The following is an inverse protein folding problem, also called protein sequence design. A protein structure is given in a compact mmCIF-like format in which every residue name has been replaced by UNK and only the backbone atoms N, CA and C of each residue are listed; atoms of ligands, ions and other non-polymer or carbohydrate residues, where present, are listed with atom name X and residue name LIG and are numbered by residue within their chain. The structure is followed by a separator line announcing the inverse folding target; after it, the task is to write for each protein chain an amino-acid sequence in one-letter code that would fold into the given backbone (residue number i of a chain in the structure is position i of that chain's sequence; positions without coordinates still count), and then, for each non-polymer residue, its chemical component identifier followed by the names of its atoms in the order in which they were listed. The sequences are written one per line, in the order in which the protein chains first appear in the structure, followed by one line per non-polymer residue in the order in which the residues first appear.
data_IF_266160787470
#
_entry.id   IF_266160787470
#
_cell.length_a   1.000
_cell.length_b   1.000
_cell.length_c   1.000
_cell.angle_alpha   90.00
_cell.angle_beta   90.00
_cell.angle_gamma   90.00
#
_symmetry.space_group_name_H-M   'P 1'
#
loop_
_entity.id
_entity.type
_entity.pdbx_description
1 polymer ?
#
# COMPACT_ATOMS: atom_id res chain seq x y z
N UNK A 1 16.84 -25.86 -14.54
CA UNK A 1 15.55 -25.25 -13.87
C UNK A 1 15.95 -24.19 -12.55
N UNK A 2 17.14 -23.64 -12.29
CA UNK A 2 17.72 -22.98 -11.26
C UNK A 2 17.26 -21.01 -11.85
N UNK A 3 16.71 -21.40 -12.75
CA UNK A 3 16.71 -19.67 -13.61
C UNK A 3 15.31 -19.45 -13.40
N UNK A 4 14.47 -20.71 -13.63
CA UNK A 4 12.96 -20.63 -13.88
C UNK A 4 12.40 -20.00 -12.91
N UNK A 5 12.93 -20.49 -11.37
CA UNK A 5 11.97 -20.18 -10.40
C UNK A 5 11.99 -18.58 -9.78
N UNK A 6 13.20 -18.40 -9.83
CA UNK A 6 13.31 -16.50 -9.27
C UNK A 6 12.34 -15.69 -10.59
N UNK A 7 11.76 -16.06 -11.80
CA UNK A 7 11.56 -15.04 -12.56
C UNK A 7 9.92 -15.59 -12.23
N UNK A 8 9.88 -17.18 -12.08
CA UNK A 8 8.07 -16.85 -11.78
C UNK A 8 8.02 -16.78 -10.54
N UNK A 9 8.47 -16.49 -9.51
CA UNK A 9 8.42 -15.64 -8.31
C UNK A 9 8.11 -14.09 -8.42
N UNK A 10 8.90 -13.56 -9.51
CA UNK A 10 8.88 -12.07 -9.08
C UNK A 10 7.48 -12.08 -10.21
N UNK A 11 7.47 -13.22 -11.14
CA UNK A 11 6.21 -12.60 -11.93
C UNK A 11 4.81 -12.94 -11.30
N UNK A 12 4.75 -13.76 -10.17
CA UNK A 12 3.86 -14.43 -9.27
C UNK A 12 3.59 -12.83 -8.37
N UNK A 13 4.66 -12.35 -7.40
CA UNK A 13 4.56 -11.12 -6.93
C UNK A 13 4.25 -10.00 -8.05
N UNK A 14 4.03 -10.05 -8.85
CA UNK A 14 3.51 -8.31 -9.36
C UNK A 14 2.55 -9.02 -9.98
N UNK A 15 1.71 -10.20 -10.08
CA UNK A 15 0.77 -10.64 -10.44
C UNK A 15 -0.31 -10.48 -8.94
N UNK A 16 0.13 -11.10 -7.87
CA UNK A 16 -0.34 -10.90 -6.13
C UNK A 16 -0.79 -9.72 -6.39
N UNK A 17 0.66 -8.11 -6.21
CA UNK A 17 0.12 -6.81 -6.09
C UNK A 17 -1.23 -5.86 -7.40
N UNK A 18 -0.71 -6.47 -8.48
CA UNK A 18 -2.01 -6.43 -9.38
C UNK A 18 -3.64 -6.36 -9.04
N UNK A 19 -3.86 -8.03 -8.72
CA UNK A 19 -4.73 -8.42 -8.13
C UNK A 19 -4.99 -7.96 -6.84
N UNK A 20 -4.78 -7.08 -6.24
CA UNK A 20 -4.96 -6.68 -5.06
C UNK A 20 -5.61 -5.13 -5.31
N UNK A 21 -5.85 -4.95 -6.72
CA UNK A 21 -6.25 -3.41 -6.43
C UNK A 21 -7.71 -3.67 -6.40
N UNK A 22 -8.08 -5.06 -6.54
CA UNK A 22 -9.23 -5.09 -6.66
C UNK A 22 -10.59 -5.55 -5.42
N UNK A 23 -9.34 -5.50 -4.61
CA UNK A 23 -9.91 -5.91 -2.78
C UNK A 23 -9.16 -4.95 -2.25
N UNK A 24 -10.50 -5.22 -1.01
CA UNK A 24 -10.45 -3.84 0.13
C UNK A 24 -8.76 -3.70 0.79
N UNK A 25 -8.44 -2.57 1.24
CA UNK A 25 -6.90 -2.44 2.09
C UNK A 25 -7.40 -2.48 3.30
N UNK A 26 -8.15 -1.66 3.65
CA UNK A 26 -8.45 -1.20 5.33
C UNK A 26 -10.03 -0.98 4.91
N UNK A 27 -10.79 -0.90 6.36
CA UNK A 27 -11.79 -0.95 6.73
C UNK A 27 -11.88 0.06 8.03
N UNK A 28 -13.26 0.41 7.69
CA UNK A 28 -13.76 1.21 9.04
C UNK A 28 -15.20 0.65 9.32
N UNK A 29 -15.11 0.32 10.36
CA UNK A 29 -16.81 0.99 11.53
C UNK A 29 -17.13 1.77 12.06
N UNK A 30 -18.30 2.65 11.35
CA UNK A 30 -18.56 3.68 12.91
C UNK A 30 -19.79 3.19 13.40
N UNK A 31 -19.90 2.66 14.79
CA UNK A 31 -20.51 2.38 15.44
C UNK A 31 -21.61 3.90 15.97
N UNK A 32 -22.49 3.98 15.59
CA UNK A 32 -23.60 5.66 16.21
C UNK A 32 -24.59 4.93 17.27
N UNK A 33 -25.19 5.68 17.89
CA UNK A 33 -26.84 5.62 18.78
C UNK A 33 -28.07 5.28 17.04
N UNK A 34 -27.91 5.87 16.77
CA UNK A 34 -28.77 5.64 15.63
C UNK A 34 -29.10 4.88 14.13
N UNK A 35 -27.25 4.39 14.31
CA UNK A 35 -26.83 3.10 13.33
C UNK A 35 -26.86 1.80 14.13
N UNK A 36 -27.60 0.91 14.65
CA UNK A 36 -27.03 -0.53 15.27
C UNK A 36 -26.29 -1.08 14.65
N UNK A 37 -26.28 -1.00 13.43
CA UNK A 37 -25.25 -1.89 12.54
C UNK A 37 -24.12 -1.56 12.63
N UNK A 38 -23.88 -0.17 12.67
CA UNK A 38 -22.58 0.53 12.43
C UNK A 38 -23.07 1.09 10.83
N UNK A 39 -22.14 2.30 10.63
CA UNK A 39 -21.48 2.35 9.36
C UNK A 39 -20.38 1.74 8.76
N UNK A 40 -20.33 1.32 7.77
CA UNK A 40 -19.32 0.55 7.20
C UNK A 40 -18.72 1.47 5.95
N UNK A 41 -17.04 1.52 6.00
CA UNK A 41 -16.74 2.35 4.95
C UNK A 41 -15.27 1.07 4.63
N UNK A 42 -15.34 0.76 3.09
CA UNK A 42 -14.13 -0.19 2.59
C UNK A 42 -12.99 0.85 1.76
N UNK A 43 -12.13 0.98 2.33
CA UNK A 43 -10.94 1.56 1.14
C UNK A 43 -10.00 0.62 0.48
N UNK A 44 -10.14 0.68 -1.19
CA UNK A 44 -9.60 0.41 -1.80
C UNK A 44 -8.64 1.45 -2.06
N UNK A 45 -7.08 0.91 -3.08
CA UNK A 45 -6.63 1.32 -3.27
C UNK A 45 -6.79 2.65 -4.71
N UNK A 46 -8.21 2.96 -5.19
CA UNK A 46 -8.55 3.80 -6.13
C UNK A 46 -9.81 4.13 -5.28
N UNK A 47 -10.79 3.48 -4.73
CA UNK A 47 -11.96 3.91 -4.01
C UNK A 47 -12.42 3.75 -2.92
N UNK A 48 -13.62 4.36 -2.75
CA UNK A 48 -13.85 3.85 -1.24
C UNK A 48 -15.23 3.58 -1.60
N UNK A 49 -15.38 2.31 -0.66
CA UNK A 49 -17.30 2.07 -0.61
C UNK A 49 -17.87 1.46 0.45
N UNK A 50 -19.46 1.62 0.10
CA UNK A 50 -19.82 1.40 1.93
C UNK A 50 -20.76 2.79 2.00
N UNK A 51 -21.53 2.88 3.33
CA UNK A 51 -22.04 3.85 3.93
C UNK A 51 -21.66 5.77 3.91
N UNK A 52 -21.22 6.07 2.89
CA UNK A 52 -20.32 7.07 2.43
C UNK A 52 -21.26 8.28 2.70
N UNK A 53 -22.45 8.22 2.25
CA UNK A 53 -23.46 9.46 2.40
C UNK A 53 -24.21 9.28 3.98
N UNK A 54 -23.97 8.68 4.20
CA UNK A 54 -24.17 8.36 6.12
C UNK A 54 -24.19 9.21 6.72
N UNK A 55 -22.26 8.79 6.80
CA UNK A 55 -21.01 9.24 7.22
C UNK A 55 -20.76 10.61 7.27
N UNK A 56 -20.54 11.03 5.46
CA UNK A 56 -20.51 12.40 5.55
C UNK A 56 -21.44 13.61 6.08
N UNK A 57 -22.87 13.09 6.09
CA UNK A 57 -24.13 13.30 6.95
C UNK A 57 -23.61 13.77 8.57
N UNK A 58 -23.23 12.52 9.36
CA UNK A 58 -22.38 13.03 10.57
C UNK A 58 -21.26 13.31 10.62
N UNK A 59 -20.50 13.53 9.47
CA UNK A 59 -19.39 14.32 9.40
C UNK A 59 -19.66 16.06 9.12
N UNK A 60 -20.29 16.08 8.69
CA UNK A 60 -21.14 17.49 8.51
C UNK A 60 -21.26 18.27 9.82
N UNK A 61 -22.35 17.59 10.72
CA UNK A 61 -22.53 18.09 11.60
C UNK A 61 -21.13 17.83 12.75
N UNK A 62 -20.32 17.31 12.59
CA UNK A 62 -19.27 17.43 13.39
C UNK A 62 -17.86 18.18 13.09
N UNK A 63 -18.96 18.91 11.75
CA UNK A 63 -17.11 19.50 11.11
C UNK A 63 -16.24 19.19 10.08
N UNK A 64 -15.75 18.11 10.26
CA UNK A 64 -15.23 17.11 9.36
C UNK A 64 -15.70 17.18 7.82
N UNK A 65 -14.17 16.88 6.97
CA UNK A 65 -14.29 16.93 6.07
C UNK A 65 -14.95 15.66 5.38
N UNK A 66 -15.74 16.05 3.89
CA UNK A 66 -16.35 14.65 3.29
C UNK A 66 -15.21 13.94 2.62
N UNK A 67 -15.42 12.35 2.81
CA UNK A 67 -14.87 11.35 2.76
C UNK A 67 -14.16 11.16 1.43
N UNK A 68 -14.69 11.53 0.66
CA UNK A 68 -14.50 11.49 -0.54
C UNK A 68 -13.34 12.68 -0.87
N UNK A 69 -13.25 13.68 -0.30
CA UNK A 69 -12.19 14.50 -0.04
C UNK A 69 -10.94 14.18 0.19
N UNK A 70 -10.57 13.22 1.07
CA UNK A 70 -9.49 12.38 1.59
C UNK A 70 -8.77 11.70 0.51
N UNK A 71 -7.54 11.80 0.08
CA UNK A 71 -6.69 10.78 -0.66
C UNK A 71 -6.95 10.86 -2.15
N UNK A 72 -7.27 11.95 -2.52
CA UNK A 72 -8.03 12.09 -4.21
C UNK A 72 -7.09 11.98 -5.23
N UNK A 73 -5.80 12.60 -4.70
CA UNK A 73 -4.40 12.56 -5.55
C UNK A 73 -4.54 10.95 -5.82
N UNK A 74 -4.25 10.60 -4.50
CA UNK A 74 -3.71 8.97 -4.23
C UNK A 74 -4.24 8.14 -4.81
N UNK A 75 -5.55 8.46 -4.71
CA UNK A 75 -6.41 7.23 -5.25
C UNK A 75 -6.17 7.14 -7.02
N UNK A 76 -6.35 8.50 -7.73
CA UNK A 76 -6.48 8.70 -8.83
C UNK A 76 -4.84 8.12 -9.55
N UNK A 77 -3.73 7.80 -8.40
CA UNK A 77 -2.92 7.75 -9.35
C UNK A 77 -2.39 6.19 -9.01
N UNK A 78 -3.36 5.50 -8.07
CA UNK A 78 -2.76 4.48 -7.27
C UNK A 78 -2.59 2.74 -8.51
N UNK A 79 -3.64 2.89 -9.29
CA UNK A 79 -3.51 1.74 -10.40
C UNK A 79 -2.43 1.91 -11.09
N UNK A 80 -2.34 3.21 -11.64
CA UNK A 80 -1.27 3.37 -12.72
C UNK A 80 0.02 2.94 -11.70
N UNK A 81 0.53 3.71 -10.76
CA UNK A 81 1.43 3.56 -9.89
C UNK A 81 1.31 1.79 -9.34
N UNK A 82 0.48 0.95 -9.37
CA UNK A 82 0.87 -0.52 -8.72
C UNK A 82 1.08 -1.61 -10.24
N UNK A 83 -0.03 -0.67 -11.34
CA UNK A 83 1.05 -1.39 -12.81
C UNK A 83 2.31 -0.73 -13.05
N UNK A 84 2.50 0.00 -13.15
CA UNK A 84 3.95 0.31 -12.90
C UNK A 84 4.99 -0.79 -11.92
N UNK A 85 4.85 -0.89 -10.73
CA UNK A 85 5.42 -1.84 -9.83
C UNK A 85 5.37 -2.83 -10.24
N UNK A 86 4.25 -3.78 -10.92
CA UNK A 86 4.33 -5.05 -11.63
C UNK A 86 5.30 -5.06 -12.98
N UNK A 87 4.97 -3.76 -13.89
CA UNK A 87 6.12 -3.85 -15.11
C UNK A 87 7.85 -3.28 -14.21
N UNK A 88 7.84 -3.04 -13.44
CA UNK A 88 9.41 -2.83 -12.74
C UNK A 88 9.77 -4.51 -12.52
N UNK A 89 8.69 -4.71 -11.74
CA UNK A 89 9.14 -6.64 -11.34
C UNK A 89 9.25 -7.28 -12.60
N UNK A 90 8.68 -7.29 -13.22
CA UNK A 90 8.34 -8.26 -14.98
C UNK A 90 9.82 -7.40 -15.55
N UNK A 91 10.46 -6.31 -15.91
CA UNK A 91 11.61 -5.89 -16.32
C UNK A 91 12.31 -6.62 -14.46
N UNK A 92 12.70 -6.37 -14.05
CA UNK A 92 13.44 -7.03 -12.74
C UNK A 92 13.90 -8.90 -13.51
N UNK A 93 12.71 -9.41 -14.09
CA UNK A 93 13.26 -10.43 -14.30
C UNK A 93 14.22 -11.14 -15.63
N UNK A 94 14.63 -10.10 -16.36
CA UNK A 94 15.46 -9.84 -17.54
C UNK A 94 16.82 -9.09 -16.86
N UNK A 95 16.46 -8.34 -15.64
CA UNK A 95 18.17 -7.90 -15.25
C UNK A 95 18.50 -9.11 -14.15
N UNK A 96 19.95 -9.67 -14.88
CA UNK A 96 20.54 -10.41 -14.04
C UNK A 96 21.78 -10.16 -13.17
N UNK A 97 21.52 -8.82 -12.65
CA UNK A 97 22.63 -8.25 -11.20
C UNK A 97 21.96 -7.45 -10.64
N UNK A 98 22.56 -6.73 -9.55
CA UNK A 98 21.93 -6.23 -8.30
C UNK A 98 20.69 -5.06 -8.64
N UNK A 99 21.03 -4.50 -9.82
CA UNK A 99 19.83 -3.29 -10.28
C UNK A 99 18.58 -4.27 -9.97
N UNK A 100 18.44 -5.76 -10.27
CA UNK A 100 17.08 -6.52 -10.08
C UNK A 100 16.33 -5.77 -8.93
N UNK A 101 16.92 -6.17 -7.64
CA UNK A 101 16.65 -5.63 -6.48
C UNK A 101 16.36 -4.29 -6.31
N UNK A 102 16.83 -3.37 -7.25
CA UNK A 102 16.72 -1.69 -6.89
C UNK A 102 14.98 -1.53 -7.78
N UNK A 103 14.75 -2.09 -8.96
CA UNK A 103 13.63 -2.36 -9.75
C UNK A 103 12.76 -3.26 -8.90
N UNK A 104 12.78 -4.00 -7.93
CA UNK A 104 11.69 -4.43 -6.92
C UNK A 104 11.72 -3.34 -5.78
N UNK A 105 12.41 -2.91 -5.66
CA UNK A 105 12.59 -2.21 -4.20
C UNK A 105 11.16 -1.52 -4.10
N UNK A 106 10.67 -0.56 -5.04
CA UNK A 106 9.26 0.52 -5.00
C UNK A 106 8.23 -0.87 -4.78
N UNK A 107 8.30 -1.76 -5.33
CA UNK A 107 7.08 -3.39 -4.81
C UNK A 107 6.92 -3.36 -3.29
N UNK A 108 8.36 -3.34 -2.89
CA UNK A 108 8.60 -4.18 -1.57
C UNK A 108 7.81 -3.06 -0.51
N UNK A 109 8.36 -1.86 -1.21
CA UNK A 109 7.94 -1.01 -0.05
C UNK A 109 6.38 -0.08 0.17
N UNK A 110 5.72 -0.77 -0.93
CA UNK A 110 4.63 -0.21 -1.18
C UNK A 110 3.38 -0.45 -0.22
N UNK A 111 3.48 -1.56 0.40
CA UNK A 111 2.46 -1.81 1.80
C UNK A 111 2.70 -0.95 3.13
N UNK A 112 4.21 -0.45 2.98
CA UNK A 112 4.36 0.73 3.96
C UNK A 112 4.28 2.08 3.78
N UNK A 113 4.54 2.36 2.08
CA UNK A 113 3.85 3.74 1.72
C UNK A 113 2.24 4.01 1.86
N UNK A 114 1.60 2.82 1.46
CA UNK A 114 0.02 2.58 1.92
C UNK A 114 -0.82 3.23 3.51
N UNK A 115 0.68 2.42 4.29
CA UNK A 115 0.63 2.75 5.27
C UNK A 115 0.58 4.25 6.29
N UNK A 116 1.79 4.48 5.71
CA UNK A 116 1.85 5.53 5.98
C UNK A 116 0.84 6.93 5.56
N UNK A 117 0.47 6.85 3.90
CA UNK A 117 -0.57 7.59 3.56
C UNK A 117 -1.77 7.59 4.59
N UNK A 118 -2.30 6.56 5.04
CA UNK A 118 -3.67 6.18 5.38
C UNK A 118 -3.82 6.77 6.79
N UNK A 119 -2.07 6.71 7.38
CA UNK A 119 -1.83 7.58 8.54
C UNK A 119 -2.31 9.01 8.53
N UNK A 120 -1.68 9.61 7.00
CA UNK A 120 -1.63 10.25 7.04
C UNK A 120 -2.66 11.50 6.96
N UNK A 121 -3.46 10.44 6.04
CA UNK A 121 -5.21 11.08 5.54
C UNK A 121 -6.07 10.49 7.00
N UNK A 122 -5.86 10.01 7.83
CA UNK A 122 -6.83 9.95 9.13
C UNK A 122 -6.01 11.13 9.88
N UNK A 123 -4.87 11.21 9.81
CA UNK A 123 -4.57 12.61 10.75
C UNK A 123 -5.36 13.70 9.96
N UNK A 124 -5.15 14.17 9.04
CA UNK A 124 -5.48 15.33 8.16
C UNK A 124 -7.05 15.18 8.87
N UNK A 125 -7.56 14.05 8.53
CA UNK A 125 -8.93 14.17 8.46
C UNK A 125 -9.52 14.81 10.06
N UNK A 126 -8.99 13.94 10.86
CA UNK A 126 -8.92 14.74 12.36
C UNK A 126 -8.50 15.41 12.86
N UNK A 127 -7.86 16.47 12.06
CA UNK A 127 -7.32 17.58 12.31
C UNK A 127 -7.76 19.01 11.38
N UNK A 128 -8.94 18.50 10.65
CA UNK A 128 -9.23 19.55 10.02
C UNK A 128 -10.87 19.81 10.26
N UNK A 129 -11.04 19.42 11.49
CA UNK A 129 -12.45 20.49 12.30
C UNK A 129 -12.47 21.39 12.02
N UNK A 130 -14.11 21.99 11.49
CA UNK A 130 -14.55 23.42 11.56
C UNK A 130 -15.03 24.02 12.73
N UNK A 131 -14.31 24.50 13.40
CA UNK A 131 -15.13 25.01 14.67
C UNK A 131 -16.44 25.94 14.80
N UNK A 132 -16.85 26.47 13.25
CA UNK A 132 -18.07 27.08 13.31
C UNK A 132 -19.05 25.75 12.66
N UNK A 133 -18.76 24.28 12.88
CA UNK A 133 -19.91 23.36 12.51
C UNK A 133 -20.98 23.26 14.09
N UNK A 134 -22.11 22.67 13.95
CA UNK A 134 -22.85 22.38 15.17
C UNK A 134 -22.15 21.67 16.69
N UNK A 135 -20.99 21.07 16.21
CA UNK A 135 -20.40 19.92 16.83
C UNK A 135 -19.00 20.54 16.88
N UNK A 136 -18.52 20.38 15.82
CA UNK A 136 -16.98 20.90 15.64
C UNK A 136 -16.74 21.99 16.55
N UNK A 137 -16.87 22.49 17.41
CA UNK A 137 -16.41 23.48 18.60
C UNK A 137 -16.27 22.95 20.24
N UNK A 138 -16.76 22.19 19.64
CA UNK A 138 -16.71 20.66 21.31
C UNK A 138 -16.01 19.75 21.22
N UNK A 139 -15.30 19.63 19.73
CA UNK A 139 -14.34 18.36 19.46
C UNK A 139 -12.73 18.60 19.19
N UNK A 140 -11.94 18.15 20.35
CA UNK A 140 -10.34 18.23 20.12
C UNK A 140 -10.23 17.45 19.45
N UNK A 141 -9.13 18.33 18.09
CA UNK A 141 -8.42 17.43 17.09
C UNK A 141 -7.96 16.11 17.76
N UNK A 142 -8.11 15.01 16.76
CA UNK A 142 -7.46 13.67 17.21
C UNK A 142 -7.38 12.67 15.79
N UNK A 143 -6.62 11.61 16.12
CA UNK A 143 -6.31 10.78 14.77
C UNK A 143 -6.83 8.94 14.91
N UNK A 144 -8.00 8.99 14.42
CA UNK A 144 -8.19 7.75 13.98
C UNK A 144 -7.03 6.40 14.19
N UNK A 145 -7.18 5.71 15.16
CA UNK A 145 -6.53 4.62 15.14
C UNK A 145 -6.55 4.01 13.49
N UNK A 146 -5.88 2.97 13.20
CA UNK A 146 -5.09 2.35 11.58
C UNK A 146 -6.28 1.09 12.03
N UNK A 147 -5.96 0.75 13.59
CA UNK A 147 -6.28 -1.17 13.82
C UNK A 147 -6.75 -0.45 15.29
N UNK A 148 -7.85 -1.46 15.35
CA UNK A 148 -8.47 -1.60 17.09
C UNK A 148 -9.57 -0.51 17.00
N UNK A 149 -9.97 0.01 18.19
CA UNK A 149 -11.14 0.78 18.37
C UNK A 149 -10.55 2.22 18.78
N UNK A 150 -11.58 3.02 18.67
CA UNK A 150 -11.19 4.50 18.56
C UNK A 150 -12.29 5.37 18.77
N UNK A 151 -12.39 6.08 19.76
CA UNK A 151 -13.60 6.84 20.22
C UNK A 151 -13.44 8.51 19.72
N UNK A 152 -14.39 9.04 18.93
CA UNK A 152 -15.11 10.70 18.57
C UNK A 152 -15.82 10.84 19.18
N UNK A 153 -16.21 11.79 20.11
CA UNK A 153 -17.10 12.09 20.96
C UNK A 153 -17.83 11.16 21.08
N UNK A 154 -19.34 10.72 20.70
CA UNK A 154 -20.20 9.92 21.21
C UNK A 154 -20.17 8.53 20.67
N UNK A 155 -19.02 9.14 19.39
CA UNK A 155 -18.93 7.30 18.22
C UNK A 155 -17.61 6.69 18.33
N UNK A 156 -18.10 5.39 18.18
CA UNK A 156 -16.69 4.66 18.34
C UNK A 156 -16.50 4.25 16.72
N UNK A 157 -15.27 4.13 16.24
CA UNK A 157 -14.49 3.87 15.14
C UNK A 157 -13.89 2.39 15.04
N UNK A 158 -14.40 1.60 14.38
CA UNK A 158 -12.87 0.20 14.34
C UNK A 158 -12.51 0.02 13.22
N UNK A 159 -11.40 0.12 13.47
CA UNK A 159 -10.59 -0.10 11.90
C UNK A 159 -9.89 -1.07 12.05
N UNK A 160 -9.61 -1.45 10.45
CA UNK A 160 -8.91 -3.33 10.18
C UNK A 160 -8.65 -3.04 8.88
N UNK A 161 -7.70 -4.09 8.91
CA UNK A 161 -6.52 -4.28 7.39
C UNK A 161 -7.63 -5.29 6.58
N UNK A 162 -7.76 -5.43 5.64
CA UNK A 162 -8.33 -6.13 4.84
C UNK A 162 -7.25 -7.13 3.88
N UNK A 163 -8.11 -7.72 3.21
CA UNK A 163 -7.84 -8.96 2.48
C UNK A 163 -6.98 -8.24 1.47
N UNK A 164 -6.89 -7.10 0.50
CA UNK A 164 -6.24 -6.84 -0.25
C UNK A 164 -4.70 -6.49 0.66
N UNK A 165 -4.67 -5.71 1.44
CA UNK A 165 -3.50 -5.06 2.02
C UNK A 165 -2.66 -6.70 2.82
N UNK A 166 -3.43 -7.53 3.21
CA UNK A 166 -2.72 -8.77 3.21
C UNK A 166 -1.95 -8.82 2.18
N UNK A 167 -3.05 -9.34 1.01
CA UNK A 167 -2.19 -10.01 -1.00
C UNK A 167 -1.12 -9.15 -0.73
N UNK A 168 -0.63 -7.88 -0.52
CA UNK A 168 0.03 -6.98 -1.06
C UNK A 168 1.21 -7.75 -0.30
N UNK A 169 0.98 -7.85 0.73
CA UNK A 169 2.17 -8.32 1.81
C UNK A 169 2.78 -9.99 1.39
N UNK A 170 1.45 -10.76 0.98
CA UNK A 170 1.79 -11.81 0.65
C UNK A 170 3.15 -11.33 -0.70
N UNK A 171 2.79 -11.01 -1.52
CA UNK A 171 3.43 -10.32 -2.63
C UNK A 171 4.92 -10.16 -2.57
N UNK A 172 4.75 -9.05 -1.56
CA UNK A 172 6.35 -8.65 -0.65
C UNK A 172 6.82 -9.93 -0.27
N UNK A 173 6.37 -10.91 0.42
CA UNK A 173 7.26 -12.45 0.90
C UNK A 173 7.65 -12.97 -0.87
N UNK A 174 6.84 -13.40 -1.14
CA UNK A 174 7.13 -13.68 -2.47
C UNK A 174 8.41 -12.94 -3.60
N UNK A 175 8.36 -11.88 -3.73
CA UNK A 175 9.33 -11.00 -4.33
C UNK A 175 10.49 -11.28 -3.55
N UNK A 176 10.81 -10.76 -2.50
CA UNK A 176 11.93 -11.08 -1.42
C UNK A 176 12.44 -12.73 -1.38
N UNK A 177 11.65 -13.45 -1.51
CA UNK A 177 12.04 -14.92 -1.56
C UNK A 177 12.77 -15.40 -3.38
N UNK A 178 11.72 -14.37 -4.23
CA UNK A 178 12.25 -14.21 -5.74
C UNK A 178 13.66 -13.45 -5.61
N UNK A 179 14.06 -12.43 -5.09
CA UNK A 179 15.34 -12.19 -5.11
C UNK A 179 16.37 -12.83 -4.25
N UNK A 180 16.06 -13.49 -3.59
CA UNK A 180 16.84 -14.42 -3.22
C UNK A 180 17.51 -15.49 -3.97
N UNK A 181 16.69 -16.28 -4.45
CA UNK A 181 17.10 -17.33 -5.47
C UNK A 181 17.57 -16.75 -6.65
N UNK A 182 17.14 -15.10 -7.06
CA UNK A 182 17.84 -14.39 -8.25
C UNK A 182 19.02 -14.48 -7.95
N UNK A 183 19.47 -13.91 -6.63
CA UNK A 183 21.03 -13.76 -6.17
C UNK A 183 21.88 -14.92 -6.54
N UNK A 184 21.00 -16.31 -5.61
CA UNK A 184 21.80 -16.90 -5.51
C UNK A 184 22.34 -18.33 -6.70
N UNK A 185 21.51 -17.99 -7.85
CA UNK A 185 21.13 -18.16 -9.03
C UNK A 185 22.67 -17.54 -9.93
N UNK A 186 22.62 -16.19 -9.73
CA UNK A 186 22.89 -15.43 -11.10
C UNK A 186 24.36 -15.04 -10.47
N UNK A 187 25.08 -14.97 -8.74
CA UNK A 187 26.53 -14.72 -8.14
C UNK A 187 27.48 -15.20 -9.14
N UNK A 188 27.30 -16.44 -9.29
CA UNK A 188 28.77 -17.08 -9.75
C UNK A 188 29.04 -16.91 -11.19
N UNK A 189 28.12 -16.41 -11.77
CA UNK A 189 28.28 -16.26 -12.83
C UNK A 189 28.80 -14.58 -13.43
N UNK A 190 28.46 -13.73 -12.52
CA UNK A 190 28.61 -12.28 -12.17
C UNK A 190 30.03 -12.51 -11.74
N UNK A 191 30.62 -13.38 -10.66
CA UNK A 191 31.77 -13.35 -9.89
C UNK A 191 32.92 -13.83 -11.12
N UNK A 192 32.57 -14.89 -12.00
CA UNK A 192 33.59 -15.67 -13.22
C UNK A 192 33.85 -14.86 -14.16
N UNK A 193 32.94 -13.57 -14.67
CA UNK A 193 33.17 -12.51 -15.65
C UNK A 193 33.47 -11.15 -15.25
N UNK A 194 33.68 -10.96 -13.88
CA UNK A 194 34.98 -9.82 -13.24
C UNK A 194 36.33 -10.68 -13.28
N UNK A 195 36.30 -11.76 -12.74
CA UNK A 195 37.31 -12.53 -12.75
C UNK A 195 38.41 -12.34 -14.61
N UNK A 196 37.10 -12.53 -15.43
CA UNK A 196 38.06 -12.67 -16.53
C UNK A 196 38.46 -11.25 -17.30
N UNK A 197 37.47 -10.03 -16.69
CA UNK A 197 38.07 -8.82 -16.95
C UNK A 197 39.16 -8.83 -16.32
N UNK A 198 39.38 -8.73 -14.87
CA UNK A 198 40.85 -8.38 -13.98
C UNK A 198 41.81 -9.63 -14.94
N UNK A 199 41.43 -10.27 -15.79
CA UNK A 199 42.34 -11.57 -16.06
C UNK A 199 42.99 -10.99 -17.76
N UNK A 200 42.27 -10.48 -18.17
CA UNK A 200 43.06 -9.75 -19.74
C UNK A 200 44.27 -8.54 -19.38
N UNK A 201 45.34 -9.08 -19.53
CA UNK A 201 46.27 -8.27 -19.71
C UNK A 201 46.00 -6.78 -20.47
N UNK A 202 46.77 -5.77 -19.81
CA UNK A 202 46.90 -4.50 -20.24
C UNK A 202 47.96 -4.63 -21.93
N UNK A 203 46.94 -4.36 -23.02
CA UNK A 203 48.38 -4.44 -24.12
C UNK A 203 49.38 -3.68 -23.86
N UNK A 204 50.77 -3.84 -23.67
CA UNK A 204 51.92 -3.36 -23.49
C UNK A 204 52.10 -2.48 -24.78
N UNK A 205 51.79 -1.21 -24.34
CA UNK A 205 52.01 0.48 -25.42
C UNK A 205 53.30 0.05 -25.84
#
# INVERSE_FOLDING_TARGET
MDYLLPSALLMLGALLLVVSIFLPYWSMTMEAPQYPQGLHVDVYVNRLEGDMREIDALNHYLGMPVLNEGGQLERSISVVSIITLGLLLLAAVFVHNRWAAVLALPAILFPLVFVADLWWILYQYGHSIDPSSALGGAIEPFTPPIIGRGTVAQFATVGQFEIGFYLALAAVGVILVGLWFHRRAYKPVQDARERMKTAVPTPLS
#
